data_IF_806575854891
#
_entry.id   IF_806575854891
#
_cell.length_a   1.000
_cell.length_b   1.000
_cell.length_c   1.000
_cell.angle_alpha   90.00
_cell.angle_beta   90.00
_cell.angle_gamma   90.00
#
_symmetry.space_group_name_H-M   'P 1'
#
loop_
_entity.id
_entity.type
_entity.pdbx_description
1 polymer ?
#
# COMPACT_ATOMS: atom_id res chain seq x y z
N UNK A 1 4.46 13.13 8.74
CA UNK A 1 4.46 12.11 9.26
C UNK A 1 5.45 11.37 8.68
N UNK A 2 6.15 10.17 9.27
CA UNK A 2 7.29 9.53 8.86
C UNK A 2 7.07 8.15 8.42
N UNK A 3 6.70 8.40 6.76
CA UNK A 3 6.56 7.17 5.95
C UNK A 3 7.61 6.02 6.35
N UNK A 4 8.97 6.20 6.53
CA UNK A 4 9.93 5.55 6.55
C UNK A 4 9.46 4.64 7.90
N UNK A 5 9.54 5.05 9.06
CA UNK A 5 8.78 4.49 10.04
C UNK A 5 7.51 3.63 9.98
N UNK A 6 6.83 4.24 9.39
CA UNK A 6 5.16 3.50 8.90
C UNK A 6 5.71 2.40 8.24
N UNK A 7 7.10 2.04 7.09
CA UNK A 7 7.29 0.79 6.65
C UNK A 7 8.09 0.54 7.49
N UNK A 8 8.81 0.38 8.50
CA UNK A 8 9.27 -0.61 9.32
C UNK A 8 8.64 -0.90 10.57
N UNK A 9 7.55 -0.14 10.86
CA UNK A 9 6.74 -1.16 12.09
C UNK A 9 5.44 -0.18 11.74
N UNK A 10 4.30 -0.04 10.88
CA UNK A 10 3.35 0.57 10.96
C UNK A 10 2.41 0.41 12.23
N UNK A 11 2.43 -0.42 13.19
CA UNK A 11 1.35 -0.45 14.30
C UNK A 11 2.29 0.56 15.37
N UNK A 12 3.35 1.21 15.07
CA UNK A 12 4.14 2.32 16.21
C UNK A 12 3.56 3.38 15.63
N UNK A 13 3.20 3.83 14.67
CA UNK A 13 2.97 5.14 13.82
C UNK A 13 1.25 5.00 13.40
N UNK A 14 0.73 3.67 13.61
CA UNK A 14 -0.59 4.05 13.38
C UNK A 14 -1.40 2.85 14.18
N UNK A 15 -2.47 3.58 15.24
CA UNK A 15 -3.45 2.76 15.72
C UNK A 15 -4.55 1.91 15.42
N UNK A 16 -4.32 2.35 14.34
CA UNK A 16 -5.85 1.21 13.40
C UNK A 16 -5.42 1.46 11.59
N UNK A 17 -5.58 0.25 11.05
CA UNK A 17 -5.47 0.31 9.39
C UNK A 17 -5.99 1.17 9.18
N UNK A 18 -7.86 2.07 9.67
CA UNK A 18 -8.46 2.80 8.80
C UNK A 18 -7.69 3.85 9.35
N UNK A 19 -6.63 4.58 10.00
CA UNK A 19 -6.28 5.59 9.68
C UNK A 19 -5.25 5.75 8.59
N UNK A 20 -4.61 4.65 8.74
CA UNK A 20 -3.73 5.07 7.11
C UNK A 20 -4.98 5.03 6.35
N UNK A 21 -5.70 4.71 5.62
CA UNK A 21 -6.80 4.43 5.06
C UNK A 21 -7.06 5.87 4.56
N UNK A 22 -7.10 6.84 6.07
CA UNK A 22 -8.02 8.08 5.65
C UNK A 22 -7.42 9.41 5.53
N UNK A 23 -5.61 8.55 5.64
CA UNK A 23 -4.73 10.23 5.57
C UNK A 23 -4.92 10.33 4.27
N UNK A 24 -4.20 11.45 3.97
CA UNK A 24 -4.46 12.78 2.95
C UNK A 24 -2.96 12.84 2.75
N UNK A 25 -2.02 12.16 3.56
CA UNK A 25 -0.63 12.83 3.63
C UNK A 25 -0.09 11.65 2.68
N UNK A 26 -0.64 10.92 2.80
CA UNK A 26 0.08 9.68 1.34
C UNK A 26 -0.90 9.31 0.28
N UNK A 27 -0.01 8.52 -0.54
CA UNK A 27 -0.74 8.34 -1.73
C UNK A 27 -1.07 7.40 -1.75
N UNK A 28 -2.06 6.45 -2.73
CA UNK A 28 -2.90 5.41 -2.38
C UNK A 28 -2.16 4.18 -2.37
N UNK A 29 -0.59 4.34 -3.28
CA UNK A 29 0.34 3.29 -3.46
C UNK A 29 1.10 3.00 -2.13
N UNK A 30 1.30 4.46 -1.46
CA UNK A 30 2.18 4.45 -0.48
C UNK A 30 1.14 3.82 0.85
N UNK A 31 -0.56 3.62 1.38
CA UNK A 31 -1.46 3.19 1.69
C UNK A 31 -1.37 1.63 1.73
N UNK A 32 -1.21 1.25 0.26
CA UNK A 32 -1.06 -0.19 0.04
C UNK A 32 0.08 -0.53 0.80
N UNK A 33 1.00 -0.60 0.49
CA UNK A 33 2.17 -0.58 0.77
C UNK A 33 2.33 -1.00 2.51
N UNK A 34 1.74 -0.06 2.99
CA UNK A 34 2.21 0.24 4.36
C UNK A 34 0.85 -0.66 5.36
N UNK A 35 -0.48 -0.98 4.42
CA UNK A 35 -1.24 -1.91 4.85
C UNK A 35 -0.89 -3.12 4.67
N UNK A 36 -0.32 -3.50 3.55
CA UNK A 36 0.61 -4.89 3.09
C UNK A 36 1.58 -5.06 4.25
N UNK A 37 2.44 -4.06 4.51
CA UNK A 37 3.61 -4.63 6.06
C UNK A 37 2.97 -4.87 6.79
N UNK A 38 1.82 -4.12 6.96
CA UNK A 38 1.08 -4.13 8.71
C UNK A 38 -0.30 -5.75 8.59
N UNK A 39 -0.61 -6.28 7.24
CA UNK A 39 -0.91 -7.49 7.10
C UNK A 39 -0.26 -8.38 7.66
N UNK A 40 1.38 -8.47 6.95
CA UNK A 40 2.49 -9.53 7.29
C UNK A 40 2.60 -10.00 8.88
N UNK A 41 3.02 -8.62 9.57
CA UNK A 41 3.07 -8.12 10.57
C UNK A 41 1.73 -9.19 11.68
N UNK A 42 0.58 -8.47 11.24
CA UNK A 42 -0.74 -9.05 12.28
C UNK A 42 -0.95 -10.43 11.63
N UNK A 43 -0.36 -11.02 10.56
CA UNK A 43 -0.23 -12.65 10.49
C UNK A 43 0.71 -13.33 11.03
N UNK A 44 1.55 -12.84 11.48
CA UNK A 44 2.96 -13.41 12.20
C UNK A 44 2.46 -13.13 13.56
N UNK A 45 1.80 -12.83 14.10
CA UNK A 45 1.31 -12.25 15.56
C UNK A 45 -0.38 -13.48 15.48
N UNK A 46 -0.71 -13.42 14.42
CA UNK A 46 -1.55 -14.25 14.96
C UNK A 46 -1.57 -15.69 14.66
N UNK A 47 -0.67 -16.14 14.07
CA UNK A 47 0.11 -17.65 14.16
C UNK A 47 0.88 -17.92 15.67
N UNK A 48 1.08 -16.56 16.21
CA UNK A 48 1.40 -16.88 17.66
C UNK A 48 0.58 -17.28 18.68
N UNK A 49 -0.89 -16.86 18.29
CA UNK A 49 -2.35 -16.79 18.73
C UNK A 49 -2.99 -17.78 18.57
N UNK A 50 -2.56 -18.91 17.40
CA UNK A 50 -3.43 -20.37 16.75
C UNK A 50 -3.28 -21.59 17.61
N UNK A 51 -3.56 -21.13 18.88
CA UNK A 51 -3.89 -21.97 19.73
C UNK A 51 -4.91 -21.49 20.91
N UNK A 52 -5.57 -20.42 20.26
CA UNK A 52 -6.89 -20.08 21.16
C UNK A 52 -7.87 -19.74 20.21
N UNK A 53 -8.62 -20.27 19.69
CA UNK A 53 -10.26 -20.00 19.55
C UNK A 53 -10.67 -18.20 19.79
N UNK A 54 -10.60 -18.21 18.25
CA UNK A 54 -10.68 -16.70 18.09
C UNK A 54 -12.22 -16.43 17.54
N UNK A 55 -13.19 -16.47 18.96
CA UNK A 55 -14.10 -15.45 19.24
C UNK A 55 -14.43 -14.23 18.38
N UNK A 56 -15.45 -14.12 17.67
CA UNK A 56 -16.42 -12.82 17.73
C UNK A 56 -16.04 -11.71 16.89
N UNK A 57 -14.60 -11.10 17.21
CA UNK A 57 -14.08 -10.13 16.72
C UNK A 57 -13.11 -10.04 15.55
N UNK A 58 -13.45 -9.02 14.40
CA UNK A 58 -12.38 -9.26 13.20
C UNK A 58 -10.95 -8.75 13.61
N UNK A 59 -9.73 -10.14 13.74
CA UNK A 59 -8.51 -10.03 13.73
C UNK A 59 -8.06 -8.66 12.81
N UNK A 60 -6.76 -8.52 13.78
CA UNK A 60 -6.28 -7.21 13.29
C UNK A 60 -5.94 -7.17 11.77
N UNK A 61 -5.90 -8.45 11.48
CA UNK A 61 -5.43 -9.05 9.82
C UNK A 61 -6.81 -8.94 9.00
N UNK A 62 -7.72 -9.24 9.06
CA UNK A 62 -9.22 -9.01 8.75
C UNK A 62 -9.34 -7.38 8.55
N UNK A 63 -9.26 -6.43 8.87
CA UNK A 63 -9.28 -5.44 9.23
C UNK A 63 -8.25 -4.67 8.36
N UNK A 64 -6.70 -4.89 8.34
CA UNK A 64 -6.02 -4.54 7.30
C UNK A 64 -6.40 -5.14 5.77
N UNK A 65 -6.83 -6.10 6.04
CA UNK A 65 -7.56 -6.76 4.46
C UNK A 65 -8.62 -6.02 4.09
N UNK A 66 -9.23 -5.95 4.99
CA UNK A 66 -10.61 -5.13 4.58
C UNK A 66 -10.41 -3.60 3.80
N UNK A 67 -9.23 -3.03 4.63
CA UNK A 67 -8.73 -1.65 3.96
C UNK A 67 -8.25 -1.73 2.66
N UNK A 68 -7.35 -3.05 2.79
CA UNK A 68 -6.46 -3.09 1.54
C UNK A 68 -7.31 -3.33 0.09
N UNK A 69 -8.69 -4.10 0.40
CA UNK A 69 -9.57 -4.29 -0.70
C UNK A 69 -10.20 -3.72 -0.82
N UNK A 70 -10.73 -2.44 -0.22
CA UNK A 70 -11.58 -0.69 -0.45
C UNK A 70 -10.40 -0.14 -1.11
N UNK A 71 -9.18 0.07 -1.21
CA UNK A 71 -8.51 0.55 -1.66
C UNK A 71 -7.95 0.22 -3.09
N UNK A 72 -7.95 -1.33 -3.46
CA UNK A 72 -7.59 -1.73 -4.30
C UNK A 72 -8.82 -1.94 -5.43
N UNK A 73 -9.87 -1.80 -4.66
CA UNK A 73 -11.20 -1.83 -5.65
C UNK A 73 -11.01 -0.40 -6.66
N UNK A 74 -10.48 0.82 -5.81
CA UNK A 74 -10.88 1.64 -5.48
C UNK A 74 -9.62 2.37 -7.32
N UNK A 75 -8.48 1.33 -7.20
CA UNK A 75 -7.38 1.59 -8.20
C UNK A 75 -7.35 1.15 -9.12
N UNK A 76 -7.65 2.09 -10.39
CA UNK A 76 -7.85 2.22 -11.36
C UNK A 76 -6.55 2.49 -12.18
N UNK A 77 -5.57 1.14 -12.70
CA UNK A 77 -4.57 0.76 -12.76
C UNK A 77 -3.91 1.20 -14.05
N UNK A 78 -4.40 2.43 -14.20
CA UNK A 78 -3.90 3.32 -15.57
C UNK A 78 -2.56 4.07 -14.83
N UNK A 79 -2.11 4.05 -13.49
CA UNK A 79 -0.98 4.85 -13.62
C UNK A 79 0.65 3.51 -13.40
N UNK A 80 0.52 3.11 -14.61
CA UNK A 80 1.72 2.71 -15.01
C UNK A 80 3.20 3.89 -14.80
N UNK A 81 3.93 3.48 -14.14
CA UNK A 81 5.57 4.87 -13.87
C UNK A 81 5.20 4.80 -15.48
N UNK A 82 5.90 6.54 -15.43
CA UNK A 82 6.08 6.61 -17.15
C UNK A 82 7.52 6.65 -16.96
N UNK A 83 8.22 5.48 -16.49
CA UNK A 83 9.88 5.41 -17.07
C UNK A 83 9.94 4.89 -17.94
N UNK A 84 9.77 5.22 -19.29
CA UNK A 84 10.81 4.81 -20.29
C UNK A 84 10.87 6.56 -21.06
N UNK A 85 11.03 7.68 -20.40
CA UNK A 85 12.13 8.38 -21.61
C UNK A 85 13.34 7.81 -22.00
N UNK A 86 13.01 6.58 -22.86
CA UNK A 86 14.21 5.90 -23.44
C UNK A 86 14.56 6.52 -24.93
N UNK A 87 15.12 7.15 -24.83
CA UNK A 87 15.89 7.73 -26.12
C UNK A 87 15.30 7.97 -27.44
N UNK A 88 15.47 8.72 -28.22
CA UNK A 88 16.38 9.29 -29.62
C UNK A 88 14.76 9.37 -30.03
N UNK A 89 14.05 10.60 -30.34
CA UNK A 89 14.00 11.15 -32.39
C UNK A 89 14.69 12.07 -32.25
N UNK A 90 16.20 11.24 -32.79
CA UNK A 90 17.29 12.26 -33.57
C UNK A 90 15.80 12.79 -34.94
N UNK A 91 16.27 13.88 -34.42
CA UNK A 91 16.39 15.10 -35.72
C UNK A 91 15.34 14.58 -36.79
N UNK A 92 14.22 15.74 -36.79
CA UNK A 92 13.73 16.28 -37.79
C UNK A 92 14.90 17.57 -38.73
N UNK A 93 15.67 16.50 -39.76
CA UNK A 93 15.66 17.94 -40.94
C UNK A 93 15.34 17.07 -41.26
N UNK A 94 13.89 17.81 -42.16
CA UNK A 94 13.72 17.73 -43.79
C UNK A 94 15.07 19.02 -44.42
N UNK A 95 15.41 18.45 -45.44
CA UNK A 95 14.72 19.51 -47.03
C UNK A 95 14.02 18.93 -48.23
N UNK A 96 13.02 19.70 -48.78
CA UNK A 96 12.65 19.31 -49.85
C UNK A 96 14.11 20.05 -50.99
N UNK A 97 14.38 19.00 -51.95
CA UNK A 97 13.76 19.58 -53.51
C UNK A 97 13.89 18.31 -54.36
#
# INVERSE_FOLDING_TARGET
MDFDKAMLDPGSVFDTPEEVATRSDLTLDQKIEILRRWAYDASELAVAEEEGMITGEQSLLARVLKELDRLGDGYDSSHTPPTKHGGISRNSIRPKK
#
